data_IF_535792607586
#
_entry.id   IF_535792607586
#
_cell.length_a   1.000
_cell.length_b   1.000
_cell.length_c   1.000
_cell.angle_alpha   90.00
_cell.angle_beta   90.00
_cell.angle_gamma   90.00
#
_symmetry.space_group_name_H-M   'P 1'
#
loop_
_entity.id
_entity.type
_entity.pdbx_description
1 polymer ?
#
# COMPACT_ATOMS: atom_id res chain seq x y z
N UNK A 1 -0.22 11.46 4.10
CA UNK A 1 1.87 11.31 4.37
C UNK A 1 1.82 10.47 5.57
N UNK A 2 0.50 10.38 6.65
CA UNK A 2 0.67 9.75 8.09
C UNK A 2 1.09 8.36 7.73
N UNK A 3 0.26 7.43 6.76
CA UNK A 3 0.31 6.20 6.29
C UNK A 3 1.55 5.71 5.69
N UNK A 4 1.97 6.53 5.14
CA UNK A 4 3.58 6.36 4.57
C UNK A 4 4.57 6.63 5.04
N UNK A 5 4.40 7.40 5.85
CA UNK A 5 5.57 7.54 7.10
C UNK A 5 5.30 6.32 8.26
N UNK A 6 4.43 6.18 8.42
CA UNK A 6 4.52 4.64 9.33
C UNK A 6 4.91 3.74 8.67
N UNK A 7 4.54 3.08 7.82
CA UNK A 7 5.12 2.20 7.26
C UNK A 7 6.05 1.94 6.59
N UNK A 8 7.16 3.22 6.27
CA UNK A 8 8.04 3.50 5.77
C UNK A 8 8.01 2.85 3.96
N UNK A 9 6.93 3.66 3.63
CA UNK A 9 6.65 3.24 2.01
C UNK A 9 7.54 4.19 1.41
N UNK A 10 7.97 3.38 0.13
CA UNK A 10 8.43 4.76 -0.61
C UNK A 10 7.69 5.65 -0.99
N UNK A 11 7.68 7.13 -0.52
CA UNK A 11 6.62 8.07 -0.76
C UNK A 11 6.48 8.38 -2.43
N UNK A 12 7.20 8.19 -3.09
CA UNK A 12 6.95 8.75 -4.07
C UNK A 12 6.08 7.54 -5.37
N UNK A 13 5.88 5.95 -5.02
CA UNK A 13 5.34 5.33 -5.14
C UNK A 13 4.25 4.47 -4.51
N UNK A 14 4.31 5.04 -3.58
CA UNK A 14 3.02 5.05 -2.77
C UNK A 14 2.07 6.22 -3.42
N UNK A 15 2.28 7.10 -3.50
CA UNK A 15 1.32 8.45 -3.98
C UNK A 15 1.10 7.91 -5.65
N UNK A 16 2.04 7.70 -6.40
CA UNK A 16 1.36 7.28 -7.00
C UNK A 16 0.84 5.82 -7.38
N UNK A 17 0.81 4.68 -6.61
CA UNK A 17 0.07 3.80 -6.32
C UNK A 17 -1.22 3.99 -6.00
N UNK A 18 -1.75 5.28 -5.28
CA UNK A 18 -2.96 5.63 -4.66
C UNK A 18 -3.81 6.67 -5.84
N UNK A 19 -2.76 6.98 -6.39
CA UNK A 19 -3.45 8.27 -7.24
C UNK A 19 -3.92 7.31 -8.41
N UNK A 20 -3.33 6.25 -8.67
CA UNK A 20 -3.99 5.60 -9.71
C UNK A 20 -4.88 5.01 -9.23
N UNK A 21 -4.76 4.06 -8.11
CA UNK A 21 -6.25 3.77 -7.76
C UNK A 21 -7.16 4.41 -7.54
N UNK A 22 -7.31 5.55 -6.59
CA UNK A 22 -8.42 6.47 -7.44
C UNK A 22 -9.05 6.67 -8.53
N UNK A 23 -7.67 6.78 -9.09
CA UNK A 23 -8.42 7.13 -10.56
C UNK A 23 -9.37 5.70 -11.47
N UNK A 24 -8.59 4.56 -11.12
CA UNK A 24 -9.47 3.42 -11.29
C UNK A 24 -10.12 3.04 -10.88
N UNK A 25 -10.69 3.57 -9.82
CA UNK A 25 -11.52 3.62 -8.94
C UNK A 25 -11.55 2.12 -7.94
N UNK A 26 -10.44 1.55 -8.23
CA UNK A 26 -10.41 -0.13 -7.63
C UNK A 26 -8.48 0.12 -7.22
N UNK A 27 -8.60 -0.47 -5.70
CA UNK A 27 -7.17 -0.50 -5.46
C UNK A 27 -6.51 -1.98 -5.73
N UNK A 28 -5.41 -2.14 -7.02
CA UNK A 28 -4.88 -3.77 -6.72
C UNK A 28 -4.20 -3.85 -5.35
N UNK A 29 -4.68 -4.56 -4.92
CA UNK A 29 -4.04 -5.57 -3.79
C UNK A 29 -3.25 -6.88 -4.31
N UNK A 30 -3.75 -7.27 -5.15
CA UNK A 30 -3.08 -8.24 -6.12
C UNK A 30 -1.64 -7.81 -7.03
N UNK A 31 -1.13 -8.64 -6.99
CA UNK A 31 0.39 -8.70 -7.48
C UNK A 31 1.43 -8.50 -6.69
N UNK A 32 2.19 -7.32 -7.56
CA UNK A 32 3.71 -6.92 -7.52
C UNK A 32 3.44 -5.46 -6.89
N UNK A 33 2.55 -4.69 -7.57
CA UNK A 33 2.60 -3.13 -7.00
C UNK A 33 2.56 -3.03 -5.82
N UNK A 34 2.19 -3.71 -5.00
CA UNK A 34 2.95 -3.59 -3.37
C UNK A 34 3.85 -3.43 -2.88
N UNK A 35 4.25 -4.43 -3.49
CA UNK A 35 5.53 -4.89 -3.41
C UNK A 35 6.55 -3.71 -4.19
N UNK A 36 6.40 -3.24 -4.94
CA UNK A 36 7.19 -2.03 -5.30
C UNK A 36 6.97 -0.78 -4.57
N UNK A 37 5.77 -0.33 -3.70
CA UNK A 37 5.83 0.51 -2.61
C UNK A 37 6.68 0.26 -1.47
N UNK A 38 6.27 -0.88 -1.02
CA UNK A 38 7.03 -1.38 0.11
C UNK A 38 8.47 -1.35 -0.21
N UNK A 39 9.48 -1.00 1.44
CA UNK A 39 10.42 -0.87 1.69
C UNK A 39 11.69 -2.18 1.58
N UNK A 40 12.35 -2.59 0.81
CA UNK A 40 13.30 -3.75 0.69
C UNK A 40 13.57 -4.17 2.26
N UNK A 41 12.35 -5.38 2.17
CA UNK A 41 12.57 -6.95 3.46
C UNK A 41 13.29 -7.81 3.08
N UNK A 42 13.70 -7.86 3.99
CA UNK A 42 14.78 -9.34 3.89
C UNK A 42 14.27 -10.49 3.48
N UNK A 43 14.76 -11.01 2.24
CA UNK A 43 13.98 -12.50 1.92
C UNK A 43 13.65 -13.32 2.78
N UNK A 44 15.04 -13.38 3.84
CA UNK A 44 15.28 -14.48 4.72
C UNK A 44 14.16 -14.23 6.06
N UNK A 45 13.80 -13.30 6.23
CA UNK A 45 12.63 -12.79 7.32
C UNK A 45 11.05 -13.46 6.83
N UNK A 46 10.70 -14.64 6.79
CA UNK A 46 9.71 -15.90 5.80
C UNK A 46 8.85 -15.13 6.25
N UNK A 47 8.30 -15.30 7.34
CA UNK A 47 6.81 -14.46 7.80
C UNK A 47 6.80 -12.82 7.44
N UNK A 48 7.52 -12.24 7.99
CA UNK A 48 7.87 -10.48 8.74
C UNK A 48 6.86 -9.99 7.00
N UNK A 49 7.52 -10.22 5.82
CA UNK A 49 7.16 -9.82 4.44
C UNK A 49 5.76 -9.93 3.95
N UNK A 50 5.00 -11.04 4.57
CA UNK A 50 3.90 -11.67 4.18
C UNK A 50 2.53 -10.96 5.04
N UNK A 51 3.15 -10.57 6.46
CA UNK A 51 2.56 -10.05 7.40
C UNK A 51 2.54 -8.56 7.06
N UNK A 52 3.52 -8.09 7.07
CA UNK A 52 3.02 -6.51 7.03
C UNK A 52 2.96 -5.84 5.30
N UNK A 53 3.20 -7.15 4.21
CA UNK A 53 2.58 -6.80 2.92
C UNK A 53 0.94 -6.85 2.80
N UNK A 54 0.16 -7.74 3.97
CA UNK A 54 -1.17 -7.79 4.42
C UNK A 54 -1.64 -6.28 5.49
N UNK A 55 -1.30 -6.15 6.29
CA UNK A 55 -1.21 -5.25 6.90
C UNK A 55 -1.29 -3.61 6.16
N UNK A 56 -0.18 -3.43 5.42
CA UNK A 56 -0.03 -2.07 4.57
C UNK A 56 -1.64 -2.82 3.43
N UNK A 57 -1.91 -3.32 3.08
CA UNK A 57 -2.95 -3.64 2.24
C UNK A 57 -3.97 -3.04 2.94
N UNK A 58 -4.17 -3.57 4.56
CA UNK A 58 -5.81 -4.11 4.91
C UNK A 58 -5.67 -2.04 5.37
N UNK A 59 -4.82 -1.52 5.88
CA UNK A 59 -4.68 -0.18 6.34
C UNK A 59 -4.86 1.06 4.61
N UNK A 60 -4.33 0.86 3.86
CA UNK A 60 -4.42 1.35 2.43
C UNK A 60 -6.01 1.23 2.08
N UNK A 61 -6.60 -0.43 2.08
CA UNK A 61 -7.81 -0.37 1.73
C UNK A 61 -8.87 0.38 2.84
N UNK A 62 -8.58 0.71 4.30
CA UNK A 62 -9.42 0.95 4.90
C UNK A 62 -9.10 2.60 4.90
N UNK A 63 -8.41 2.82 4.27
CA UNK A 63 -7.92 4.35 3.68
C UNK A 63 -8.70 4.88 2.28
N UNK A 64 -9.06 3.87 1.44
CA UNK A 64 -9.76 3.93 0.31
C UNK A 64 -10.60 3.95 0.57
N UNK A 65 -11.23 2.85 1.05
CA UNK A 65 -12.85 2.95 1.06
C UNK A 65 -13.12 4.13 2.04
N UNK A 66 -12.81 4.75 3.09
CA UNK A 66 -12.85 5.89 3.83
C UNK A 66 -12.74 7.34 2.79
N UNK A 67 -11.88 7.17 1.82
CA UNK A 67 -11.96 8.32 0.94
C UNK A 67 -12.69 8.35 -0.57
N UNK A 68 -13.17 7.17 -0.58
CA UNK A 68 -13.85 6.54 -1.94
C UNK A 68 -15.31 6.87 -1.62
N UNK A 69 -15.67 7.48 -2.83
CA UNK A 69 -17.50 8.10 -2.41
C UNK A 69 -17.76 9.41 -1.91
N UNK A 70 -16.48 10.07 -0.97
CA UNK A 70 -16.89 11.26 -0.49
C UNK A 70 -16.18 12.51 -0.92
N UNK A 71 -16.34 12.34 -2.85
CA UNK A 71 -15.66 12.90 -3.41
C UNK A 71 -16.95 12.54 -4.59
#
# INVERSE_FOLDING_TARGET
DKLIKEENLKEEEARRFIENSFRDGLMKTTGTDIDRIMPPVSRFASNSRTIKKQTIIDKLLAFFEKYFGLV
#
